data_IF_722072543763
#
_entry.id   IF_722072543763
#
_cell.length_a   1.000
_cell.length_b   1.000
_cell.length_c   1.000
_cell.angle_alpha   90.00
_cell.angle_beta   90.00
_cell.angle_gamma   90.00
#
_symmetry.space_group_name_H-M   'P 1'
#
loop_
_entity.id
_entity.type
_entity.pdbx_description
1 polymer ?
#
# COMPACT_ATOMS: atom_id res chain seq x y z
N UNK A 1 -8.28 -7.71 -19.56
CA UNK A 1 -7.37 -7.06 -18.67
C UNK A 1 -6.84 -7.48 -17.60
N UNK A 2 -5.60 -8.09 -17.30
CA UNK A 2 -5.65 -8.77 -16.21
C UNK A 2 -5.70 -7.72 -14.83
N UNK A 3 -5.34 -7.95 -13.83
CA UNK A 3 -5.33 -7.60 -12.33
C UNK A 3 -4.84 -5.89 -12.06
N UNK A 4 -3.24 -6.40 -12.87
CA UNK A 4 -2.34 -5.33 -12.77
C UNK A 4 -3.02 -4.21 -13.68
N UNK A 5 -3.04 -4.28 -14.67
CA UNK A 5 -3.82 -3.50 -15.99
C UNK A 5 -5.16 -3.10 -15.24
N UNK A 6 -6.29 -3.76 -14.52
CA UNK A 6 -6.98 -3.22 -14.46
C UNK A 6 -7.12 -1.86 -12.91
N UNK A 7 -6.16 -2.38 -11.94
CA UNK A 7 -5.79 -1.72 -11.03
C UNK A 7 -4.83 -0.33 -11.60
N UNK A 8 -4.08 -0.28 -12.69
CA UNK A 8 -3.77 0.38 -13.07
C UNK A 8 -4.85 1.73 -13.77
N UNK A 9 -5.43 1.05 -14.53
CA UNK A 9 -6.43 2.19 -15.28
C UNK A 9 -7.23 2.70 -14.52
N UNK A 10 -7.25 2.44 -13.20
CA UNK A 10 -8.42 2.92 -12.32
C UNK A 10 -7.72 3.82 -11.38
N UNK A 11 -6.53 4.67 -11.36
CA UNK A 11 -6.31 5.10 -10.27
C UNK A 11 -6.28 5.52 -9.08
N UNK A 12 -6.49 5.83 -7.90
CA UNK A 12 -7.29 5.80 -6.82
C UNK A 12 -6.04 7.59 -7.04
N UNK A 13 -7.14 8.74 -6.60
CA UNK A 13 -6.47 10.25 -6.83
C UNK A 13 -5.37 10.44 -5.65
N UNK A 14 -5.43 9.56 -4.59
CA UNK A 14 -4.32 9.83 -3.75
C UNK A 14 -3.21 9.17 -4.22
N UNK A 15 -3.22 7.96 -5.09
CA UNK A 15 -2.31 7.10 -5.51
C UNK A 15 -1.53 8.00 -6.45
N UNK A 16 -2.39 8.65 -7.26
CA UNK A 16 -2.15 9.42 -8.63
C UNK A 16 -1.12 10.80 -7.56
N UNK A 17 -1.78 11.27 -6.96
CA UNK A 17 -1.21 12.45 -6.23
C UNK A 17 0.50 12.24 -5.88
N UNK A 18 0.20 10.87 -5.66
CA UNK A 18 1.23 10.96 -4.77
C UNK A 18 2.85 9.87 -5.59
N UNK A 19 2.23 9.72 -6.84
CA UNK A 19 3.37 8.41 -7.71
C UNK A 19 3.34 7.62 -7.53
N UNK A 20 2.28 6.95 -7.09
CA UNK A 20 2.39 5.11 -6.69
C UNK A 20 1.69 4.43 -7.56
N UNK A 21 2.87 3.44 -8.30
CA UNK A 21 2.63 2.79 -9.40
C UNK A 21 2.46 1.27 -9.19
N UNK A 22 1.46 0.26 -9.55
CA UNK A 22 1.42 -0.79 -9.22
C UNK A 22 2.12 -1.76 -10.04
N UNK A 23 3.06 -2.61 -10.20
CA UNK A 23 3.71 -3.44 -10.61
C UNK A 23 3.23 -4.83 -10.20
N UNK A 24 2.92 -5.37 -9.31
CA UNK A 24 2.34 -6.96 -9.44
C UNK A 24 1.08 -6.45 -8.40
N UNK A 25 0.10 -7.61 -9.21
CA UNK A 25 -1.46 -7.87 -8.59
C UNK A 25 -1.54 -9.09 -8.94
N UNK A 26 -1.64 -9.81 -7.69
CA UNK A 26 -2.24 -10.69 -7.47
C UNK A 26 -3.25 -11.28 -6.15
N UNK A 27 -3.95 -12.10 -5.88
CA UNK A 27 -5.10 -12.55 -5.30
C UNK A 27 -4.02 -12.07 -3.64
N UNK A 28 -2.91 -12.59 -3.83
CA UNK A 28 -2.10 -13.08 -2.50
C UNK A 28 -0.80 -12.21 -2.39
N UNK A 29 -0.54 -10.86 -3.01
CA UNK A 29 0.26 -10.07 -3.21
C UNK A 29 -0.04 -9.30 -4.22
N UNK A 30 0.15 -7.98 -3.92
CA UNK A 30 0.08 -6.70 -4.44
C UNK A 30 1.15 -6.07 -4.53
N UNK A 31 2.20 -5.73 -5.18
CA UNK A 31 3.25 -4.85 -5.35
C UNK A 31 2.88 -3.44 -5.72
N UNK A 32 3.27 -2.09 -5.03
CA UNK A 32 4.18 -0.68 -5.63
C UNK A 32 4.96 0.19 -5.81
N UNK A 33 5.60 0.61 -6.38
CA UNK A 33 6.72 1.88 -5.93
C UNK A 33 6.23 3.09 -6.07
N UNK A 34 6.70 3.75 -5.21
CA UNK A 34 7.00 5.16 -4.89
C UNK A 34 8.09 6.10 -4.84
N UNK A 35 8.53 6.83 -5.35
CA UNK A 35 9.38 7.57 -5.33
C UNK A 35 9.33 8.78 -4.22
N UNK A 36 10.63 8.91 -3.27
CA UNK A 36 10.25 9.36 -2.41
C UNK A 36 10.41 11.35 -2.75
N UNK A 37 9.62 11.91 -3.37
CA UNK A 37 9.73 13.12 -3.81
C UNK A 37 10.16 14.19 -2.57
N UNK A 38 10.36 15.09 -2.84
CA UNK A 38 10.88 16.37 -1.75
C UNK A 38 9.08 16.45 -0.85
N UNK A 39 7.91 16.55 -1.94
CA UNK A 39 7.42 16.88 -1.21
C UNK A 39 6.39 15.62 -0.20
N UNK A 40 6.86 14.55 -0.54
CA UNK A 40 6.43 13.53 0.72
C UNK A 40 7.73 12.93 1.71
N UNK A 41 8.41 14.32 2.07
CA UNK A 41 9.39 14.04 2.62
C UNK A 41 9.12 14.82 4.18
N UNK A 42 9.33 14.80 5.63
CA UNK A 42 9.81 15.23 6.71
C UNK A 42 11.28 16.44 6.74
N UNK A 43 11.17 17.02 8.10
CA UNK A 43 12.43 17.41 7.57
C UNK A 43 14.07 16.24 8.07
N UNK A 44 14.88 16.95 7.47
CA UNK A 44 15.80 15.60 7.16
C UNK A 44 15.93 15.27 5.95
N UNK A 45 14.73 15.51 4.75
CA UNK A 45 14.95 15.08 3.58
C UNK A 45 15.08 13.42 3.35
N UNK A 46 14.12 12.67 4.58
CA UNK A 46 13.23 11.44 4.38
C UNK A 46 12.04 11.04 4.45
N UNK A 47 11.69 10.31 4.01
CA UNK A 47 10.09 10.14 3.74
C UNK A 47 9.26 10.45 4.86
N UNK A 48 8.36 11.05 5.07
CA UNK A 48 7.19 11.38 6.02
C UNK A 48 6.51 10.37 6.81
N UNK A 49 6.65 9.79 7.78
CA UNK A 49 5.53 9.07 8.37
C UNK A 49 4.51 8.41 7.34
N UNK A 50 3.70 9.86 7.92
CA UNK A 50 2.08 10.39 6.90
C UNK A 50 2.48 9.11 5.28
N UNK A 51 3.44 9.81 4.89
CA UNK A 51 3.85 9.99 3.38
C UNK A 51 3.77 7.75 3.34
N UNK A 52 4.65 6.95 4.32
CA UNK A 52 4.86 6.07 4.79
C UNK A 52 3.18 4.95 4.87
N UNK A 53 2.66 5.47 5.61
CA UNK A 53 1.35 5.52 5.97
C UNK A 53 -0.03 4.81 4.97
N UNK A 54 0.24 6.27 4.28
CA UNK A 54 -0.58 6.55 2.97
C UNK A 54 -0.01 5.38 1.72
N UNK A 55 0.83 5.49 1.54
CA UNK A 55 1.41 4.44 0.74
C UNK A 55 0.92 2.97 0.76
N UNK A 56 1.33 2.66 2.28
CA UNK A 56 0.92 0.67 2.79
C UNK A 56 -0.92 0.57 2.41
N UNK A 57 -1.70 1.97 3.09
CA UNK A 57 -2.93 1.88 2.95
C UNK A 57 -3.46 1.84 1.76
N UNK A 58 -2.75 2.56 0.92
CA UNK A 58 -2.95 2.65 -0.65
C UNK A 58 -3.07 0.89 -1.41
N UNK A 59 -1.86 0.67 -0.87
CA UNK A 59 -1.22 -0.74 -1.50
C UNK A 59 -2.36 -1.83 -0.80
N UNK A 60 -2.42 -1.75 0.50
CA UNK A 60 -3.47 -2.85 0.93
C UNK A 60 -4.74 -2.71 0.65
N UNK A 61 -4.96 -1.63 0.66
CA UNK A 61 -6.47 -0.99 -0.21
C UNK A 61 -6.88 -1.47 -1.56
N UNK A 62 -5.79 -1.64 -2.55
CA UNK A 62 -5.76 -2.34 -3.62
C UNK A 62 -6.10 -3.81 -3.64
N UNK A 63 -5.34 -4.28 -2.61
CA UNK A 63 -5.25 -5.92 -2.06
C UNK A 63 -6.75 -6.54 -2.13
N UNK A 64 -7.47 -5.40 -0.99
CA UNK A 64 -8.81 -5.80 -0.74
C UNK A 64 -9.66 -5.81 -1.80
N UNK A 65 -9.71 -4.55 -2.51
CA UNK A 65 -10.48 -4.38 -3.55
C UNK A 65 -10.43 -5.90 -4.43
N UNK A 66 -9.41 -6.46 -5.16
CA UNK A 66 -8.87 -7.32 -5.35
C UNK A 66 -9.44 -8.65 -5.33
N UNK A 67 -9.81 -8.64 -3.73
CA UNK A 67 -10.35 -9.72 -3.19
C UNK A 67 -11.67 -9.90 -2.66
N UNK A 68 -12.19 -8.65 -2.71
CA UNK A 68 -13.62 -9.02 -2.57
C UNK A 68 -14.59 -9.84 -2.90
N UNK A 69 -15.67 -10.38 -1.95
CA UNK A 69 -16.32 -11.23 -2.38
C UNK A 69 -17.44 -10.59 -3.18
N UNK A 70 -17.92 -12.08 -4.20
CA UNK A 70 -18.95 -11.22 -5.16
C UNK A 70 -20.09 -10.46 -4.85
N UNK A 71 -20.57 -10.65 -3.59
CA UNK A 71 -21.57 -9.84 -3.50
C UNK A 71 -21.46 -8.56 -2.26
N UNK A 72 -20.04 -7.72 -2.52
CA UNK A 72 -19.38 -7.01 -1.46
C UNK A 72 -19.79 -6.01 -2.03
N UNK A 73 -20.33 -4.18 -1.86
CA UNK A 73 -20.10 -3.62 -2.53
C UNK A 73 -18.79 -2.22 -2.32
N UNK A 74 -18.25 -3.00 -1.47
CA UNK A 74 -16.77 -2.09 -1.70
C UNK A 74 -15.92 -2.28 0.39
N UNK A 75 -15.04 -1.86 0.20
CA UNK A 75 -14.55 -2.18 1.82
C UNK A 75 -14.08 -0.39 1.78
N UNK A 76 -13.70 -0.59 3.76
CA UNK A 76 -13.23 0.31 4.15
C UNK A 76 -12.03 0.26 5.26
N UNK A 77 -11.10 0.93 5.24
CA UNK A 77 -9.83 0.72 6.41
C UNK A 77 -10.73 1.30 7.64
N UNK A 78 -10.46 0.02 8.94
CA UNK A 78 -11.12 0.23 10.33
C UNK A 78 -9.68 0.45 10.91
N UNK A 79 -8.72 -0.20 10.63
CA UNK A 79 -7.57 0.15 11.74
C UNK A 79 -6.15 -0.15 10.56
N UNK A 80 -5.28 0.93 11.39
CA UNK A 80 -4.23 0.77 10.59
C UNK A 80 -2.59 1.00 11.30
N UNK A 81 -2.16 -0.16 11.60
CA UNK A 81 -0.69 -0.02 12.79
C UNK A 81 0.20 -0.22 11.88
N UNK A 82 1.12 1.02 12.29
CA UNK A 82 2.21 1.25 11.40
C UNK A 82 3.59 1.07 12.42
N UNK A 83 5.03 0.06 12.57
CA UNK A 83 5.60 0.40 12.99
C UNK A 83 6.81 0.98 12.02
N UNK A 84 7.31 2.17 12.38
CA UNK A 84 8.21 2.78 11.56
C UNK A 84 9.95 2.36 12.46
N UNK A 85 10.55 1.80 11.17
CA UNK A 85 11.85 1.29 11.22
C UNK A 85 12.88 1.80 10.67
N UNK A 86 13.13 2.14 9.53
CA UNK A 86 13.87 3.24 8.77
C UNK A 86 13.72 3.95 8.07
N UNK A 87 14.65 4.80 7.51
CA UNK A 87 14.78 5.98 6.95
C UNK A 87 14.66 5.64 4.94
N UNK A 88 13.65 6.86 4.71
CA UNK A 88 14.28 6.57 2.91
C UNK A 88 14.37 8.05 2.59
N UNK A 89 15.48 7.87 2.05
CA UNK A 89 15.73 9.35 1.53
C UNK A 89 15.13 9.82 0.42
N UNK A 90 15.19 11.16 0.27
CA UNK A 90 14.70 11.77 -0.77
C UNK A 90 15.58 11.65 -2.49
N UNK A 91 14.88 11.11 -2.83
CA UNK A 91 14.95 10.55 -4.58
C UNK A 91 14.84 8.97 -4.41
N UNK A 92 15.00 8.39 -3.78
CA UNK A 92 14.94 7.19 -3.24
C UNK A 92 13.58 6.56 -3.49
N UNK A 93 13.47 5.22 -4.18
CA UNK A 93 12.23 4.33 -4.38
C UNK A 93 11.98 3.35 -3.00
N UNK A 94 11.21 3.44 -2.57
CA UNK A 94 10.46 2.90 -1.61
C UNK A 94 9.16 1.62 -2.48
N UNK A 95 9.51 0.49 -1.73
CA UNK A 95 8.97 -0.22 -2.50
C UNK A 95 7.59 -1.03 -1.69
N UNK A 96 6.32 -1.05 -1.70
CA UNK A 96 5.59 -1.80 -0.61
C UNK A 96 4.71 -3.38 -1.11
N UNK A 97 5.15 -3.94 -0.67
CA UNK A 97 4.36 -6.09 -1.16
C UNK A 97 3.52 -5.72 -0.13
N UNK A 98 1.89 -5.89 -0.12
CA UNK A 98 1.02 -6.63 0.67
C UNK A 98 0.92 -7.36 0.50
N UNK A 99 0.70 -8.45 1.17
CA UNK A 99 0.32 -10.16 1.48
C UNK A 99 -0.84 -10.18 2.44
N UNK A 100 -1.71 -11.20 2.23
CA UNK A 100 -2.93 -11.45 3.50
C UNK A 100 -2.49 -11.93 4.49
N UNK A 101 -2.94 -11.58 5.41
CA UNK A 101 -3.07 -12.53 6.60
C UNK A 101 -4.72 -12.89 7.02
N UNK A 102 -5.19 -12.71 6.76
CA UNK A 102 -6.76 -12.75 6.94
C UNK A 102 -7.43 -12.88 5.48
N UNK A 103 -8.67 -13.32 4.98
CA UNK A 103 -9.36 -13.01 3.45
C UNK A 103 -10.47 -13.20 4.39
N UNK A 104 -11.41 -12.93 4.52
CA UNK A 104 -13.07 -13.23 5.66
C UNK A 104 -13.85 -12.69 4.36
N UNK A 105 -15.49 -13.05 4.51
CA UNK A 105 -16.71 -12.78 4.20
C UNK A 105 -16.56 -11.01 4.97
N UNK A 106 -16.46 -10.55 6.01
CA UNK A 106 -16.56 -9.44 6.36
C UNK A 106 -15.60 -8.45 6.88
N UNK A 107 -14.09 -9.14 6.83
CA UNK A 107 -13.29 -8.65 7.31
C UNK A 107 -11.55 -9.09 6.64
N UNK A 108 -10.76 -8.11 6.12
CA UNK A 108 -9.73 -8.93 5.85
C UNK A 108 -8.34 -7.96 6.08
N UNK A 109 -7.69 -8.97 6.44
CA UNK A 109 -6.31 -8.68 7.37
C UNK A 109 -4.96 -8.30 6.55
N UNK A 110 -4.65 -6.87 6.03
CA UNK A 110 -3.59 -7.11 5.12
C UNK A 110 -1.96 -6.53 6.26
N UNK A 111 -1.34 -7.50 5.74
CA UNK A 111 0.12 -6.73 6.15
C UNK A 111 1.41 -6.17 5.25
N UNK A 112 1.06 -4.88 5.31
CA UNK A 112 2.40 -4.48 3.76
C UNK A 112 3.62 -3.79 4.72
N UNK A 113 4.84 -4.69 3.48
CA UNK A 113 6.15 -4.19 4.14
C UNK A 113 6.64 -3.02 2.90
N UNK A 114 6.86 -1.87 3.78
CA UNK A 114 7.69 -0.97 2.66
C UNK A 114 9.20 -0.70 3.04
N UNK A 115 9.84 -1.11 1.61
CA UNK A 115 11.35 -1.49 1.51
C UNK A 115 12.19 -0.48 0.76
N UNK A 116 13.42 -0.31 1.15
CA UNK A 116 14.37 0.02 -0.05
C UNK A 116 13.91 -0.48 -0.75
N UNK A 117 14.58 0.31 -2.00
CA UNK A 117 15.31 -1.24 -3.68
C UNK A 117 16.13 -2.28 -3.37
N UNK A 118 16.71 -1.87 -2.04
CA UNK A 118 17.97 -2.44 -1.53
C UNK A 118 17.62 -3.81 -0.60
N UNK A 119 16.14 -3.61 -0.61
CA UNK A 119 15.76 -4.69 0.48
C UNK A 119 15.84 -3.74 2.34
N UNK A 120 15.95 -3.02 2.39
CA UNK A 120 16.06 -2.49 4.01
C UNK A 120 15.14 -2.01 4.19
N UNK A 121 14.21 -2.71 5.87
CA UNK A 121 13.25 -2.22 5.89
C UNK A 121 12.34 -1.08 6.64
N UNK A 122 11.68 -0.25 6.23
CA UNK A 122 11.35 1.19 6.58
C UNK A 122 10.15 1.02 7.34
N UNK A 123 9.31 0.64 6.53
CA UNK A 123 7.74 0.06 7.51
C UNK A 123 7.34 -0.82 7.41
N UNK A 124 7.00 -1.38 8.87
CA UNK A 124 5.55 -2.82 8.58
C UNK A 124 4.36 -2.12 9.03
N UNK A 125 3.69 -2.44 8.09
CA UNK A 125 1.84 -1.30 8.27
C UNK A 125 1.01 -3.21 8.48
N UNK A 126 -0.20 -3.04 9.03
CA UNK A 126 -0.48 -4.20 9.54
C UNK A 126 -2.29 -3.60 9.43
N UNK A 127 -3.07 -3.77 8.48
CA UNK A 127 -4.34 -2.90 8.18
C UNK A 127 -5.36 -3.75 8.50
N UNK A 128 -6.32 -3.65 8.77
CA UNK A 128 -8.09 -4.38 9.17
C UNK A 128 -8.68 -3.97 7.83
N UNK A 129 -9.05 -4.01 7.06
CA UNK A 129 -10.53 -3.76 5.87
C UNK A 129 -12.31 -4.30 6.53
N UNK A 130 -12.96 -3.56 6.67
CA UNK A 130 -14.16 -3.61 6.57
C UNK A 130 -14.93 -4.07 5.41
N UNK A 131 -15.74 -5.18 5.38
CA UNK A 131 -16.23 -5.39 4.07
C UNK A 131 -17.64 -4.86 4.02
N UNK A 132 -18.01 -4.23 3.02
CA UNK A 132 -19.04 -3.74 2.94
C UNK A 132 -20.10 -3.88 1.76
#
# INVERSE_FOLDING_TARGET
MNLLENINSRPLPLAQLMGITFTHAEPDKVIARMVVRPDLCTLGHTIHGGSAMAFADTTGGAATLINLPADAKGATAIESKTNFVGAAKEGSTVIATAVPLHRGRRTQVWQTRLETEEGRLVALVTQTQLIL
#
